data_IF_336469458613
#
_entry.id   IF_336469458613
#
_cell.length_a   1.000
_cell.length_b   1.000
_cell.length_c   1.000
_cell.angle_alpha   90.00
_cell.angle_beta   90.00
_cell.angle_gamma   90.00
#
_symmetry.space_group_name_H-M   'P 1'
#
loop_
_entity.id
_entity.type
_entity.pdbx_description
1 polymer ?
#
# COMPACT_ATOMS: atom_id res chain seq x y z
N UNK A 1 -6.63 -15.84 13.25
CA UNK A 1 -7.73 -14.85 13.62
C UNK A 1 -8.06 -13.83 12.43
N UNK A 2 -9.14 -13.58 12.33
CA UNK A 2 -9.32 -12.43 11.27
C UNK A 2 -9.90 -11.30 12.34
N UNK A 3 -9.13 -10.71 12.95
CA UNK A 3 -8.79 -9.57 13.93
C UNK A 3 -8.27 -8.28 13.34
N UNK A 4 -8.06 -7.93 12.61
CA UNK A 4 -7.03 -7.27 11.93
C UNK A 4 -7.47 -6.18 10.90
N UNK A 5 -6.77 -5.06 10.35
CA UNK A 5 -7.56 -4.18 9.98
C UNK A 5 -6.26 -3.70 8.79
N UNK A 6 -6.48 -3.72 7.23
CA UNK A 6 -5.77 -3.26 6.56
C UNK A 6 -5.97 -2.11 6.11
N UNK A 7 -5.12 -1.06 5.86
CA UNK A 7 -5.14 0.84 5.32
C UNK A 7 -4.56 0.24 4.40
N UNK A 8 -5.05 0.58 2.48
CA UNK A 8 -4.18 0.02 1.42
C UNK A 8 -3.79 2.15 1.00
N UNK A 9 -2.49 2.17 0.98
CA UNK A 9 -2.28 3.47 0.74
C UNK A 9 -1.67 3.79 -0.81
N UNK A 10 -1.69 4.81 -1.45
CA UNK A 10 -1.45 5.11 -2.85
C UNK A 10 -0.98 6.74 -3.08
N UNK A 11 -0.29 6.80 -3.12
CA UNK A 11 0.18 8.13 -4.22
C UNK A 11 0.30 8.07 -5.31
N UNK A 12 -0.83 8.27 -6.32
CA UNK A 12 -0.17 7.70 -7.60
C UNK A 12 0.44 8.77 -8.44
N UNK A 13 0.57 10.45 -7.90
CA UNK A 13 1.06 11.65 -8.68
C UNK A 13 2.73 11.46 -8.68
N UNK A 14 3.25 10.33 -8.15
CA UNK A 14 4.45 10.30 -7.85
C UNK A 14 5.11 9.78 -9.43
N UNK A 15 5.99 10.80 -9.18
CA UNK A 15 7.27 10.10 -10.61
C UNK A 15 8.46 9.20 -9.71
N UNK A 16 8.44 8.25 -10.31
CA UNK A 16 9.48 6.86 -10.34
C UNK A 16 10.57 6.97 -11.20
N UNK A 17 12.19 6.95 -10.93
CA UNK A 17 13.19 7.04 -11.54
C UNK A 17 13.25 5.26 -12.51
N UNK A 18 13.10 5.30 -13.71
CA UNK A 18 13.25 4.05 -14.22
C UNK A 18 14.35 2.83 -13.56
N UNK A 19 14.04 1.95 -13.73
CA UNK A 19 14.29 0.21 -12.64
C UNK A 19 15.75 -0.01 -13.53
N UNK A 20 16.37 0.82 -14.04
CA UNK A 20 17.63 0.38 -15.06
C UNK A 20 17.40 -1.27 -15.61
N UNK A 21 16.00 -1.58 -16.36
CA UNK A 21 15.88 -2.92 -16.99
C UNK A 21 15.02 -2.61 -18.23
N UNK A 22 15.34 -3.49 -19.24
CA UNK A 22 15.13 -3.69 -20.73
C UNK A 22 13.84 -3.17 -21.34
N UNK A 23 12.88 -3.21 -20.02
CA UNK A 23 11.13 -2.76 -20.57
C UNK A 23 11.60 -1.24 -20.08
N UNK A 24 12.32 -0.66 -19.79
CA UNK A 24 12.43 0.99 -19.65
C UNK A 24 12.61 1.47 -21.01
N UNK A 25 12.87 0.92 -21.81
CA UNK A 25 13.56 1.38 -23.32
C UNK A 25 11.91 1.81 -23.56
N UNK A 26 10.83 1.36 -23.53
CA UNK A 26 9.44 1.05 -24.11
C UNK A 26 8.44 1.97 -23.19
N UNK A 27 8.72 1.67 -21.57
CA UNK A 27 7.63 2.32 -20.86
C UNK A 27 7.78 3.45 -20.37
N UNK A 28 9.31 3.78 -19.97
CA UNK A 28 9.73 5.42 -19.03
C UNK A 28 9.58 6.32 -20.38
N UNK A 29 8.97 7.99 -19.81
CA UNK A 29 9.55 8.79 -20.31
C UNK A 29 10.47 9.71 -19.67
N UNK A 30 11.56 9.88 -20.55
CA UNK A 30 12.93 10.34 -19.72
C UNK A 30 13.08 9.86 -18.23
N UNK A 31 13.39 8.58 -18.65
CA UNK A 31 13.97 7.83 -17.18
C UNK A 31 12.98 7.75 -16.13
N UNK A 32 11.82 8.10 -16.35
CA UNK A 32 10.85 8.21 -15.27
C UNK A 32 9.24 7.75 -15.60
N UNK A 33 8.82 7.31 -15.00
CA UNK A 33 7.96 6.55 -15.00
C UNK A 33 6.34 7.32 -13.65
N UNK A 34 5.31 8.27 -14.26
CA UNK A 34 4.39 7.83 -13.30
C UNK A 34 3.52 6.70 -13.21
N UNK A 35 4.41 5.52 -11.93
CA UNK A 35 3.49 4.90 -11.00
C UNK A 35 3.18 5.00 -9.93
N UNK A 36 3.72 5.81 -9.32
CA UNK A 36 2.94 6.33 -7.89
C UNK A 36 3.77 5.86 -6.94
N UNK A 37 3.57 5.95 -5.62
CA UNK A 37 4.06 4.64 -4.57
C UNK A 37 2.88 4.42 -3.61
N UNK A 38 2.80 2.96 -3.25
CA UNK A 38 2.15 2.52 -2.25
C UNK A 38 2.75 2.27 -1.64
N UNK A 39 1.71 1.91 -0.14
CA UNK A 39 2.14 1.35 0.98
C UNK A 39 1.05 1.11 1.93
N UNK A 40 1.40 0.10 3.19
CA UNK A 40 -0.12 -0.45 4.15
C UNK A 40 0.15 -0.32 5.28
N UNK A 41 -1.02 -0.09 5.96
CA UNK A 41 -0.70 -0.29 6.99
C UNK A 41 -1.52 -1.31 7.98
N UNK A 42 -1.12 -1.89 8.85
CA UNK A 42 -1.38 -3.34 9.68
C UNK A 42 -1.92 -2.82 10.61
N UNK A 43 -3.14 -3.11 11.05
CA UNK A 43 -3.37 -2.66 12.59
C UNK A 43 -3.99 -4.34 13.56
N UNK A 44 -3.50 -4.44 14.15
CA UNK A 44 -4.22 -5.23 15.52
C UNK A 44 -4.93 -5.05 16.00
N UNK A 45 -6.23 -5.26 15.58
CA UNK A 45 -7.55 -4.78 16.80
C UNK A 45 -7.79 -5.54 18.12
N UNK A 46 -7.31 -6.41 18.35
CA UNK A 46 -7.18 -6.89 19.89
C UNK A 46 -5.58 -6.25 20.46
N UNK A 47 -4.47 -6.03 20.06
CA UNK A 47 -3.57 -5.46 20.80
C UNK A 47 -3.42 -3.94 20.59
N UNK A 48 -4.96 -3.13 19.93
CA UNK A 48 -4.55 -2.12 19.58
C UNK A 48 -3.35 -1.18 18.91
N UNK A 49 -2.25 -2.40 18.48
CA UNK A 49 -0.92 -2.45 17.48
C UNK A 49 -1.60 -1.58 16.18
N UNK A 50 -0.79 -0.68 15.88
CA UNK A 50 -0.23 -0.26 14.70
C UNK A 50 1.08 -0.25 13.89
N UNK A 51 1.46 -0.71 12.73
CA UNK A 51 2.36 -0.98 11.93
C UNK A 51 2.39 -0.50 10.34
N UNK A 52 3.19 0.28 10.24
CA UNK A 52 3.28 1.26 8.71
C UNK A 52 4.19 -0.16 7.86
N UNK A 53 3.91 -0.16 6.99
CA UNK A 53 5.07 -0.83 5.88
C UNK A 53 5.03 -0.06 4.33
N UNK A 54 6.19 0.03 3.99
CA UNK A 54 6.40 -0.16 2.79
C UNK A 54 7.56 -0.53 1.75
N UNK A 55 7.47 -0.84 0.90
CA UNK A 55 8.61 -0.81 -0.24
C UNK A 55 9.53 -0.25 -0.98
N UNK A 56 10.78 -0.42 -1.63
CA UNK A 56 11.26 0.42 -2.44
C UNK A 56 12.95 0.18 -2.42
N UNK A 57 13.54 1.49 -3.34
CA UNK A 57 14.94 1.71 -3.40
C UNK A 57 15.51 2.50 -2.18
N UNK A 58 15.56 2.46 -0.97
CA UNK A 58 15.75 3.00 -0.50
C UNK A 58 17.47 2.60 0.40
N UNK A 59 18.27 3.62 0.11
CA UNK A 59 19.46 3.32 0.74
C UNK A 59 19.96 1.78 -0.22
N UNK A 60 19.83 1.10 -1.16
CA UNK A 60 20.15 0.27 -1.60
C UNK A 60 20.63 0.06 -2.97
N UNK A 61 21.99 -1.08 -2.95
CA UNK A 61 22.01 -1.20 -4.65
C UNK A 61 21.23 -0.67 -5.70
N UNK A 62 21.84 -0.44 -7.09
CA UNK A 62 20.93 0.07 -8.02
C UNK A 62 20.21 -1.69 -8.36
N UNK A 63 19.32 -2.07 -8.61
CA UNK A 63 18.74 -3.15 -9.30
C UNK A 63 17.92 -3.69 -7.78
N UNK A 64 18.08 -3.51 -6.51
CA UNK A 64 17.75 -3.85 -5.20
C UNK A 64 16.47 -2.73 -4.43
N UNK A 65 15.31 -3.23 -4.04
CA UNK A 65 14.72 -2.41 -2.90
C UNK A 65 14.64 -3.35 -1.36
N UNK A 66 14.30 -2.41 -0.50
CA UNK A 66 14.33 -2.61 0.93
C UNK A 66 12.64 -2.60 1.06
N UNK A 67 12.04 -3.69 2.44
CA UNK A 67 11.42 -3.35 3.29
C UNK A 67 11.46 -2.35 4.39
N UNK A 68 10.40 -1.40 4.41
CA UNK A 68 11.02 -0.58 5.83
C UNK A 68 9.59 -0.82 6.98
N UNK A 69 10.08 0.03 7.89
CA UNK A 69 8.92 -0.10 9.08
C UNK A 69 9.29 0.99 10.28
N UNK A 70 8.67 1.16 11.02
CA UNK A 70 9.13 1.89 12.40
C UNK A 70 10.62 1.62 12.95
N UNK A 71 10.93 0.01 12.66
CA UNK A 71 12.36 -0.50 13.33
C UNK A 71 13.68 -0.53 12.31
N UNK A 72 13.04 0.17 11.07
CA UNK A 72 14.57 -0.13 10.03
C UNK A 72 14.51 1.67 9.90
N UNK A 73 13.30 2.22 10.08
CA UNK A 73 13.61 4.01 9.38
C UNK A 73 11.76 4.25 10.33
N UNK A 74 12.88 5.11 11.88
CA UNK A 74 11.92 5.58 12.83
C UNK A 74 11.11 6.34 12.63
N UNK A 75 11.29 7.26 11.64
CA UNK A 75 10.53 8.13 11.16
C UNK A 75 9.38 7.62 10.44
N UNK A 76 9.20 6.68 10.18
CA UNK A 76 7.64 6.11 9.66
C UNK A 76 7.06 5.31 10.59
N UNK A 77 6.86 6.02 12.46
CA UNK A 77 6.44 5.42 13.21
C UNK A 77 4.81 6.57 12.81
N UNK A 78 3.84 5.38 13.36
CA UNK A 78 2.66 6.10 13.56
C UNK A 78 2.49 6.44 14.58
N UNK A 79 1.97 7.42 15.45
CA UNK A 79 2.02 8.03 16.96
C UNK A 79 0.57 7.52 17.15
N UNK A 80 -0.26 8.47 15.89
CA UNK A 80 -1.60 8.17 16.13
C UNK A 80 -1.95 6.50 17.15
N UNK A 81 -2.14 6.21 18.30
CA UNK A 81 -2.87 5.25 18.94
C UNK A 81 -4.14 4.43 18.15
N UNK A 82 -4.30 3.33 17.52
CA UNK A 82 -5.63 3.02 16.97
C UNK A 82 -6.70 2.92 17.73
N UNK A 83 -7.88 3.20 17.99
CA UNK A 83 -8.85 3.37 19.12
C UNK A 83 -10.19 1.90 18.60
N UNK A 84 -10.34 0.82 19.28
CA UNK A 84 -11.24 -0.40 18.60
C UNK A 84 -12.29 0.01 19.52
N UNK A 85 -13.53 -0.10 18.91
CA UNK A 85 -14.84 0.27 19.80
C UNK A 85 -15.66 -1.55 18.93
N UNK A 86 -15.90 -2.31 19.40
CA UNK A 86 -16.77 -3.54 18.96
C UNK A 86 -16.29 -3.74 17.93
N UNK A 87 -15.12 -3.94 17.51
CA UNK A 87 -13.70 -4.61 16.83
C UNK A 87 -13.70 -3.86 15.54
N UNK A 88 -14.09 -2.19 15.52
CA UNK A 88 -13.73 -1.43 14.52
C UNK A 88 -12.83 -0.13 14.73
N UNK A 89 -12.11 0.40 13.94
CA UNK A 89 -11.51 1.50 14.27
C UNK A 89 -12.13 2.52 13.96
N UNK A 90 -12.14 3.31 15.13
CA UNK A 90 -12.72 4.55 15.53
C UNK A 90 -12.29 5.55 15.08
N UNK A 91 -11.21 6.08 15.16
CA UNK A 91 -10.25 6.99 15.10
C UNK A 91 -9.50 7.11 13.66
N UNK A 92 -9.81 6.22 12.28
CA UNK A 92 -9.53 6.67 11.30
C UNK A 92 -8.74 7.59 10.45
N UNK A 93 -9.39 9.30 10.70
CA UNK A 93 -9.56 10.49 10.16
C UNK A 93 -7.68 10.65 10.66
N UNK A 94 -7.69 10.33 12.18
CA UNK A 94 -6.48 10.92 12.85
C UNK A 94 -5.49 10.02 12.14
N UNK A 95 -5.66 8.95 11.81
CA UNK A 95 -4.39 8.23 11.10
C UNK A 95 -3.85 8.56 9.97
N UNK A 96 -5.07 8.60 8.82
CA UNK A 96 -5.21 9.23 7.77
C UNK A 96 -3.92 10.28 7.68
N UNK A 97 -4.55 11.22 8.24
CA UNK A 97 -4.24 12.71 8.41
C UNK A 97 -2.65 12.54 8.78
N UNK A 98 -2.21 12.06 9.70
CA UNK A 98 -1.10 11.93 10.66
C UNK A 98 0.32 11.15 9.03
N UNK A 99 -0.94 10.04 9.07
CA UNK A 99 -0.14 9.58 7.54
C UNK A 99 0.24 10.33 6.24
N UNK A 100 -0.37 11.12 5.85
CA UNK A 100 -0.54 11.71 4.72
C UNK A 100 0.28 13.20 5.06
N UNK A 101 0.89 13.63 6.26
CA UNK A 101 1.55 14.61 6.53
C UNK A 101 3.09 14.08 6.59
N UNK A 102 3.26 13.22 6.97
CA UNK A 102 4.47 12.34 6.91
C UNK A 102 5.51 12.30 6.02
N UNK A 103 6.84 13.22 5.78
CA UNK A 103 7.46 13.20 4.78
C UNK A 103 8.07 11.95 4.30
N UNK A 104 8.79 11.22 5.36
CA UNK A 104 9.45 10.08 5.63
C UNK A 104 8.39 9.24 4.70
N UNK A 105 7.43 8.84 3.85
CA UNK A 105 6.77 8.07 3.32
C UNK A 105 7.21 8.44 1.86
N UNK A 106 7.54 9.42 1.42
CA UNK A 106 7.70 9.66 0.01
C UNK A 106 6.71 10.09 -0.99
N UNK A 107 5.50 9.80 -0.13
CA UNK A 107 4.01 10.09 -0.96
C UNK A 107 4.58 11.54 -1.85
N UNK A 108 3.92 11.65 -3.02
CA UNK A 108 3.47 13.01 -3.66
C UNK A 108 2.07 13.30 -4.17
N UNK A 109 1.43 14.33 -3.62
CA UNK A 109 0.45 14.68 -4.48
C UNK A 109 -0.90 14.12 -3.39
N UNK A 110 -2.03 13.81 -3.84
CA UNK A 110 -2.67 13.23 -3.00
C UNK A 110 -2.91 11.96 -2.37
N UNK A 111 -3.02 12.07 -1.16
CA UNK A 111 -2.78 10.80 -0.54
C UNK A 111 -4.54 9.68 -1.00
N UNK A 112 -4.58 8.25 -1.03
CA UNK A 112 -5.24 7.75 -1.58
C UNK A 112 -5.35 6.15 -0.54
N UNK A 113 -6.63 5.96 0.34
CA UNK A 113 -6.68 5.00 1.01
C UNK A 113 -8.41 4.39 1.15
N UNK A 114 -7.70 3.47 1.15
CA UNK A 114 -9.27 2.14 1.36
C UNK A 114 -9.01 0.93 2.08
N UNK A 115 -10.11 0.86 2.94
CA UNK A 115 -9.78 -0.05 4.50
C UNK A 115 -10.87 -1.26 4.30
N UNK A 116 -9.31 -2.22 4.47
CA UNK A 116 -10.30 -4.05 4.34
C UNK A 116 -10.37 -4.55 6.09
N UNK A 117 -11.37 -4.89 6.65
CA UNK A 117 -11.97 -4.99 7.73
C UNK A 117 -11.62 -6.41 7.48
N UNK A 118 -11.65 -6.91 8.75
CA UNK A 118 -11.75 -9.00 9.22
C UNK A 118 -10.65 -9.39 7.99
N UNK A 119 -9.32 -9.22 8.39
CA UNK A 119 -8.37 -9.34 7.76
C UNK A 119 -7.54 -9.94 8.83
N UNK A 120 -6.52 -10.94 8.56
CA UNK A 120 -5.41 -11.41 9.53
C UNK A 120 -4.17 -10.82 9.69
N UNK A 121 -4.17 -9.95 10.72
CA UNK A 121 -3.07 -9.54 10.80
C UNK A 121 -2.02 -10.08 11.23
N UNK A 122 -1.39 -10.72 11.75
CA UNK A 122 -0.09 -12.12 11.89
C UNK A 122 0.16 -12.18 10.51
N UNK A 123 -0.75 -12.91 9.52
CA UNK A 123 -0.25 -13.30 8.51
C UNK A 123 0.63 -12.15 7.52
N UNK A 124 -0.22 -11.41 7.12
CA UNK A 124 0.07 -10.25 6.72
C UNK A 124 1.47 -9.55 7.03
N UNK A 125 1.84 -9.22 8.54
CA UNK A 125 3.28 -8.75 9.63
C UNK A 125 4.05 -10.13 9.47
N UNK A 126 3.84 -10.99 9.52
CA UNK A 126 4.91 -12.00 9.84
C UNK A 126 5.32 -12.10 8.16
N UNK A 127 4.70 -11.96 7.13
CA UNK A 127 4.94 -12.27 5.51
C UNK A 127 6.19 -10.43 5.29
N UNK A 128 5.32 -9.19 6.06
CA UNK A 128 6.37 -8.42 5.84
C UNK A 128 7.97 -8.30 6.40
N UNK A 129 7.79 -8.89 7.92
CA UNK A 129 8.82 -9.02 8.11
C UNK A 129 9.67 -10.21 7.93
N UNK A 130 9.17 -11.03 6.99
CA UNK A 130 10.10 -12.33 6.56
C UNK A 130 10.48 -11.35 5.55
N UNK A 131 9.93 -10.95 4.40
CA UNK A 131 10.36 -9.55 3.40
C UNK A 131 12.06 -9.35 4.12
N UNK A 132 11.60 -8.11 4.84
CA UNK A 132 12.26 -7.52 5.31
C UNK A 132 13.14 -8.08 5.85
N UNK A 133 13.25 -9.08 6.46
CA UNK A 133 14.94 -10.08 6.98
C UNK A 133 16.01 -10.41 6.10
N UNK A 134 15.43 -10.39 4.18
CA UNK A 134 15.89 -10.37 3.53
C UNK A 134 17.06 -9.78 3.00
N UNK A 135 16.89 -8.18 4.09
CA UNK A 135 17.14 -7.03 3.75
C UNK A 135 17.60 -6.18 2.23
N UNK A 136 17.48 -7.19 1.20
CA UNK A 136 18.05 -6.48 -0.18
C UNK A 136 17.00 -7.97 -1.19
N UNK A 137 16.21 -7.19 -1.71
CA UNK A 137 15.44 -7.94 -2.55
C UNK A 137 14.99 -6.95 -4.02
N UNK A 138 15.41 -7.87 -4.97
CA UNK A 138 14.90 -7.63 -6.46
C UNK A 138 13.99 -6.76 -7.15
N UNK A 139 14.38 -5.65 -7.71
CA UNK A 139 13.40 -4.49 -7.96
C UNK A 139 12.55 -4.83 -9.04
N UNK A 140 11.81 -4.26 -9.19
CA UNK A 140 11.10 -4.71 -10.36
C UNK A 140 9.68 -4.91 -10.72
N UNK A 141 8.89 -4.32 -11.47
CA UNK A 141 7.14 -4.46 -11.84
C UNK A 141 7.02 -5.88 -13.01
N UNK A 142 8.00 -5.72 -13.59
CA UNK A 142 8.19 -6.98 -14.71
C UNK A 142 8.82 -8.06 -14.40
N UNK A 143 9.78 -7.79 -13.52
CA UNK A 143 11.23 -9.04 -13.13
C UNK A 143 10.00 -10.18 -12.47
N UNK A 144 10.03 -11.13 -12.68
CA UNK A 144 9.01 -12.25 -11.80
C UNK A 144 9.59 -13.01 -10.70
N UNK A 145 10.69 -12.82 -10.16
CA UNK A 145 11.56 -12.97 -9.06
C UNK A 145 11.38 -12.06 -8.03
N UNK A 146 11.52 -10.45 -8.56
CA UNK A 146 11.57 -9.09 -7.93
C UNK A 146 10.54 -8.72 -7.09
N UNK A 147 9.96 -7.60 -6.89
CA UNK A 147 9.12 -6.92 -6.24
C UNK A 147 9.12 -5.12 -6.30
N UNK A 148 7.98 -4.71 -6.19
CA UNK A 148 8.05 -3.26 -6.16
C UNK A 148 6.88 -2.69 -5.34
N UNK A 149 6.70 -1.61 -4.96
CA UNK A 149 5.72 -1.52 -3.63
C UNK A 149 4.74 -1.86 -4.00
N UNK A 150 3.78 -1.60 -5.08
CA UNK A 150 2.34 -2.27 -4.96
C UNK A 150 2.54 -3.61 -4.90
N UNK A 151 3.10 -4.35 -5.45
CA UNK A 151 3.30 -5.20 -5.85
C UNK A 151 3.83 -6.55 -4.38
N UNK A 152 4.10 -5.84 -3.34
CA UNK A 152 4.42 -6.11 -1.95
C UNK A 152 3.33 -5.44 -1.34
N UNK A 153 2.87 -4.70 -1.59
CA UNK A 153 1.25 -3.93 -0.69
C UNK A 153 0.13 -5.13 -0.98
N UNK A 154 -0.26 -5.50 -2.59
CA UNK A 154 -0.57 -6.51 -2.90
C UNK A 154 -0.78 -8.10 -2.23
N UNK A 155 0.81 -8.14 -2.11
CA UNK A 155 0.88 -9.51 -1.16
C UNK A 155 0.85 -9.36 -0.24
N UNK A 156 0.47 -8.36 0.53
CA UNK A 156 0.50 -8.26 1.92
C UNK A 156 -1.12 -8.26 2.32
N UNK A 157 -2.11 -7.98 1.17
CA UNK A 157 -3.37 -7.86 1.26
C UNK A 157 -3.73 -9.20 0.70
N UNK A 158 -2.71 -9.86 -0.24
CA UNK A 158 -3.31 -11.23 -0.12
C UNK A 158 -3.55 -11.78 0.82
N UNK A 159 -2.18 -11.74 1.72
CA UNK A 159 -1.88 -12.92 3.15
C UNK A 159 -2.93 -13.08 3.70
N UNK A 160 -2.98 -11.44 4.43
CA UNK A 160 -4.40 -10.99 5.13
C UNK A 160 -5.71 -11.72 4.96
N UNK A 161 -6.09 -12.08 3.90
CA UNK A 161 -7.37 -12.65 3.46
C UNK A 161 -7.34 -14.21 3.49
N UNK A 162 -8.93 -14.35 3.66
CA UNK A 162 -9.51 -15.77 3.34
C UNK A 162 -10.05 -15.44 2.54
N UNK A 163 -10.66 -16.98 1.59
CA UNK A 163 -11.11 -17.39 0.52
C UNK A 163 -12.20 -15.97 0.02
N UNK A 164 -11.96 -14.78 -1.24
CA UNK A 164 -12.65 -14.11 -1.27
C UNK A 164 -12.51 -13.38 -2.58
N UNK A 165 -13.59 -12.92 -3.33
CA UNK A 165 -13.32 -12.12 -4.50
C UNK A 165 -12.50 -11.25 -4.39
N UNK A 166 -12.16 -10.38 -3.46
CA UNK A 166 -10.89 -9.66 -2.91
C UNK A 166 -9.41 -10.50 -3.39
N UNK A 167 -9.58 -11.74 -2.94
CA UNK A 167 -8.31 -11.93 -2.76
C UNK A 167 -7.93 -13.05 -4.26
N UNK A 168 -9.47 -13.36 -5.02
CA UNK A 168 -9.22 -13.88 -6.40
C UNK A 168 -8.28 -12.67 -7.66
N UNK A 169 -8.97 -11.61 -7.22
CA UNK A 169 -8.46 -9.78 -7.93
C UNK A 169 -6.88 -9.78 -7.50
N UNK A 170 -6.84 -10.05 -6.21
CA UNK A 170 -5.39 -9.84 -6.19
C UNK A 170 -4.46 -11.39 -6.73
N UNK A 171 -5.07 -11.98 -6.95
CA UNK A 171 -4.33 -13.53 -7.74
C UNK A 171 -4.23 -13.72 -9.07
N UNK A 172 -5.12 -12.90 -9.77
CA UNK A 172 -5.36 -12.71 -11.12
C UNK A 172 -5.78 -11.06 -11.31
N UNK A 173 -4.22 -10.17 -11.41
CA UNK A 173 -5.12 -9.16 -11.33
C UNK A 173 -4.53 -8.91 -13.11
N UNK A 174 -5.77 -8.18 -13.38
CA UNK A 174 -6.22 -7.37 -15.01
C UNK A 174 -4.97 -6.64 -15.25
N UNK A 175 -4.02 -5.74 -14.33
CA UNK A 175 -2.98 -5.33 -15.19
C UNK A 175 -1.54 -5.97 -15.11
N UNK A 176 -0.71 -5.63 -15.68
CA UNK A 176 0.58 -6.37 -16.09
C UNK A 176 1.40 -6.83 -14.81
N UNK A 177 1.38 -5.47 -14.01
CA UNK A 177 1.67 -5.80 -12.19
C UNK A 177 0.41 -5.35 -11.21
N UNK A 178 0.65 -5.64 -10.08
CA UNK A 178 -0.02 -4.48 -9.26
C UNK A 178 0.29 -2.75 -9.03
N UNK A 179 -0.93 -2.29 -9.16
CA UNK A 179 -0.44 -1.19 -9.10
C UNK A 179 -1.20 -0.08 -8.05
N UNK A 180 -0.82 1.34 -7.93
CA UNK A 180 -1.17 1.77 -6.36
C UNK A 180 -2.77 2.00 -6.35
N UNK A 181 -3.44 2.68 -7.48
CA UNK A 181 -4.25 2.82 -7.89
C UNK A 181 -5.15 1.84 -7.77
N UNK A 182 -4.60 0.48 -8.09
CA UNK A 182 -5.65 -0.74 -8.27
C UNK A 182 -5.65 -1.35 -7.04
N UNK A 183 -4.30 -1.21 -6.01
CA UNK A 183 -4.39 -1.67 -4.83
C UNK A 183 -5.56 -0.98 -3.98
N UNK A 184 -6.23 -0.18 -4.18
CA UNK A 184 -6.73 1.14 -3.47
C UNK A 184 -8.26 0.33 -3.92
N UNK A 185 -8.44 0.33 -5.39
CA UNK A 185 -9.93 -0.11 -5.82
C UNK A 185 -10.55 -1.37 -5.34
N UNK A 186 -8.96 -2.47 -5.14
CA UNK A 186 -9.42 -3.85 -4.58
C UNK A 186 -9.59 -3.93 -3.23
N UNK A 187 -8.86 -3.20 -2.40
CA UNK A 187 -9.43 -3.28 -0.90
C UNK A 187 -10.61 -3.00 -0.60
N UNK A 188 -11.08 -1.36 -1.38
CA UNK A 188 -12.25 -1.07 -1.01
C UNK A 188 -13.16 -0.26 -2.16
N UNK A 189 -14.18 -0.45 -2.30
CA UNK A 189 -15.34 0.70 -3.46
C UNK A 189 -15.41 2.03 -2.35
N UNK A 190 -15.19 1.90 -1.27
CA UNK A 190 -15.38 3.12 -0.56
C UNK A 190 -14.01 3.56 0.13
N UNK A 191 -13.56 4.70 -0.47
CA UNK A 191 -12.10 5.12 -0.64
C UNK A 191 -12.09 6.38 0.25
N UNK A 192 -10.73 6.88 0.70
CA UNK A 192 -10.26 8.36 0.95
C UNK A 192 -9.65 8.95 0.44
N UNK A 193 -9.57 10.24 0.49
CA UNK A 193 -9.00 10.96 -0.87
C UNK A 193 -8.18 12.65 0.45
N UNK A 194 -6.77 12.55 0.59
CA UNK A 194 -6.68 12.94 1.75
C UNK A 194 -5.47 14.37 0.86
N UNK A 195 -6.17 15.39 1.05
CA UNK A 195 -5.06 16.76 0.15
C UNK A 195 -5.49 17.64 1.46
N UNK A 196 -3.99 18.63 1.75
CA UNK A 196 -4.51 19.85 2.73
C UNK A 196 -4.60 19.55 3.90
N UNK A 197 -4.47 18.89 4.57
CA UNK A 197 -5.06 18.23 5.73
C UNK A 197 -6.59 18.15 5.94
N UNK A 198 -7.31 18.25 4.56
CA UNK A 198 -8.76 17.97 4.53
C UNK A 198 -9.06 16.01 4.05
N UNK A 199 -10.22 15.74 4.19
CA UNK A 199 -9.75 14.46 3.72
C UNK A 199 -11.36 14.05 3.12
N UNK A 200 -11.37 13.85 2.04
CA UNK A 200 -12.68 13.46 1.10
C UNK A 200 -13.41 12.45 1.18
N UNK A 201 -14.24 11.65 1.37
CA UNK A 201 -14.83 10.12 1.75
C UNK A 201 -15.61 10.38 -0.15
N UNK A 202 -15.22 9.38 -0.54
CA UNK A 202 -15.85 8.55 -1.84
C UNK A 202 -16.42 7.23 -1.88
N UNK A 203 -17.77 7.03 -1.92
CA UNK A 203 -18.11 6.25 -2.30
C UNK A 203 -18.85 5.74 -3.71
N UNK A 204 -18.28 4.59 -4.38
CA UNK A 204 -18.31 4.42 -5.78
C UNK A 204 -19.17 2.91 -5.92
N UNK A 205 -20.47 2.96 -6.99
CA UNK A 205 -21.30 1.81 -6.98
C UNK A 205 -19.98 0.45 -7.51
N UNK A 206 -20.52 -0.57 -7.19
CA UNK A 206 -19.85 -1.75 -7.56
C UNK A 206 -18.83 -1.70 -9.05
N UNK A 207 -19.74 -1.62 -10.38
CA UNK A 207 -19.56 -2.00 -10.84
C UNK A 207 -18.57 -0.64 -11.66
N UNK A 208 -18.79 0.74 -11.24
CA UNK A 208 -18.24 1.64 -11.36
C UNK A 208 -16.52 1.71 -11.00
N UNK A 209 -16.64 1.40 -10.00
CA UNK A 209 -15.02 1.19 -9.06
C UNK A 209 -14.16 -0.03 -9.63
N UNK A 210 -15.15 -1.10 -10.41
CA UNK A 210 -14.21 -1.97 -11.38
C UNK A 210 -13.21 -1.24 -12.32
N UNK A 211 -13.87 -0.83 -13.01
CA UNK A 211 -13.90 -0.13 -14.43
C UNK A 211 -13.02 1.44 -14.29
N UNK A 212 -13.18 1.87 -13.24
CA UNK A 212 -12.99 3.71 -13.47
C UNK A 212 -11.79 3.71 -11.98
N UNK A 213 -10.47 4.61 -12.79
CA UNK A 213 -9.46 5.39 -11.83
C UNK A 213 -10.00 5.64 -10.09
N UNK A 214 -9.34 5.71 -9.29
CA UNK A 214 -9.85 5.92 -8.19
C UNK A 214 -9.24 7.36 -8.33
N UNK A 215 -8.46 8.39 -9.39
CA UNK A 215 -8.81 9.91 -9.35
C UNK A 215 -10.25 10.27 -10.38
N UNK A 216 -10.53 9.68 -10.89
CA UNK A 216 -11.68 10.15 -11.57
C UNK A 216 -12.82 9.92 -10.68
N UNK A 217 -13.08 10.60 -9.92
CA UNK A 217 -14.62 10.60 -8.75
C UNK A 217 -15.47 12.01 -8.65
#
# INVERSE_FOLDING_TARGET
MQNGTVIVLAWPEGMVKNADSWYDFFLSKNGMYRVGHSAIILINNELESINYFDFGRYHTPNGFGRVRDEVTDPDLKILTKPKIKNNKLTNLHSILLETADKKSTHGKGKMYASVMKKVSFTKSYNYAKKLQKKDMIVYGPLNIFGTNCSRFVSKLMFKSLNFSLKKLRLFLPITISPSPKRNVCIGNKDYYVIENKKIKTIKKPFLKSYFTSIENY
#
